data_IF_452579064974
#
_entry.id   IF_452579064974
#
_cell.length_a   1.000
_cell.length_b   1.000
_cell.length_c   1.000
_cell.angle_alpha   90.00
_cell.angle_beta   90.00
_cell.angle_gamma   90.00
#
_symmetry.space_group_name_H-M   'P 1'
#
loop_
_entity.id
_entity.type
_entity.pdbx_description
1 polymer ?
#
# COMPACT_ATOMS: atom_id res chain seq x y z
N UNK A 1 -37.56 5.34 -8.31
CA UNK A 1 -36.75 4.17 -7.56
C UNK A 1 -35.89 4.96 -7.00
N UNK A 2 -35.96 5.12 -5.60
CA UNK A 2 -34.40 5.93 -4.97
C UNK A 2 -33.50 5.49 -4.41
N UNK A 3 -32.41 4.88 -5.85
CA UNK A 3 -31.98 4.34 -5.91
C UNK A 3 -30.58 5.21 -5.49
N UNK A 4 -29.43 4.20 -4.23
CA UNK A 4 -28.37 5.37 -3.70
C UNK A 4 -26.67 4.59 -4.19
N UNK A 5 -25.98 5.58 -4.62
CA UNK A 5 -24.74 5.16 -5.73
C UNK A 5 -23.70 5.27 -3.80
N UNK A 6 -23.24 4.08 -4.08
CA UNK A 6 -21.64 4.10 -3.52
C UNK A 6 -20.71 4.03 -4.46
N UNK A 7 -19.78 4.80 -4.70
CA UNK A 7 -18.79 4.53 -5.54
C UNK A 7 -17.60 4.16 -4.39
N UNK A 8 -16.72 2.94 -4.20
CA UNK A 8 -15.98 2.73 -3.85
C UNK A 8 -14.83 2.14 -4.35
N UNK A 9 -13.28 3.08 -3.94
CA UNK A 9 -11.88 2.92 -4.46
C UNK A 9 -11.27 2.89 -3.33
N UNK A 10 -9.44 2.37 -3.78
CA UNK A 10 -8.46 2.68 -2.88
C UNK A 10 -8.27 4.09 -3.45
N UNK A 11 -7.49 4.66 -1.73
CA UNK A 11 -6.31 5.96 -1.66
C UNK A 11 -4.93 5.61 -2.79
N UNK A 12 -4.30 4.07 -2.25
CA UNK A 12 -3.25 3.99 -2.67
C UNK A 12 -3.40 2.40 -2.72
N UNK A 13 -3.28 1.88 -4.79
CA UNK A 13 -3.38 0.22 -4.87
C UNK A 13 -2.47 -0.21 -4.48
N UNK A 14 -2.74 -1.19 -3.96
CA UNK A 14 -1.21 -2.14 -3.01
C UNK A 14 -0.02 -2.82 -3.71
N UNK A 15 -0.61 -2.89 -4.80
CA UNK A 15 -0.19 -3.49 -5.70
C UNK A 15 1.10 -2.57 -6.35
N UNK A 16 0.97 -1.91 -7.20
CA UNK A 16 1.44 -0.68 -8.09
C UNK A 16 1.69 0.56 -7.61
N UNK A 17 0.94 0.76 -6.45
CA UNK A 17 1.11 1.91 -5.42
C UNK A 17 0.49 3.22 -6.33
N UNK A 18 0.07 3.10 -6.90
CA UNK A 18 -0.81 4.42 -7.47
C UNK A 18 -1.59 5.04 -6.50
N UNK A 19 -1.86 6.44 -6.56
CA UNK A 19 -2.55 6.78 -5.94
C UNK A 19 -4.44 6.66 -7.12
N UNK A 20 -5.28 6.40 -5.72
CA UNK A 20 -7.11 6.90 -6.31
C UNK A 20 -6.74 8.06 -7.13
N UNK A 21 -7.72 8.14 -8.58
CA UNK A 21 -8.02 9.57 -9.01
C UNK A 21 -9.15 9.96 -8.46
N UNK A 22 -8.45 10.83 -6.51
CA UNK A 22 -10.01 11.19 -5.93
C UNK A 22 -9.96 12.53 -6.03
N UNK A 23 -9.83 13.32 -6.51
CA UNK A 23 -9.92 14.65 -7.05
C UNK A 23 -11.17 14.75 -8.53
N UNK A 24 -10.82 13.77 -9.29
CA UNK A 24 -11.67 13.80 -10.48
C UNK A 24 -13.06 13.04 -10.03
N UNK A 25 -12.83 11.67 -9.30
CA UNK A 25 -14.40 11.33 -8.54
C UNK A 25 -14.97 12.05 -7.82
N UNK A 26 -14.21 12.55 -7.01
CA UNK A 26 -15.07 13.90 -6.32
C UNK A 26 -15.71 14.79 -7.01
N UNK A 27 -15.34 15.45 -8.34
CA UNK A 27 -15.16 16.82 -9.10
C UNK A 27 -16.79 15.95 -9.53
N UNK A 28 -17.29 14.80 -10.06
CA UNK A 28 -18.16 14.06 -10.24
C UNK A 28 -19.67 13.76 -9.39
N UNK A 29 -19.20 14.23 -8.17
CA UNK A 29 -20.53 14.47 -7.02
C UNK A 29 -20.92 16.02 -7.43
N UNK A 30 -21.01 16.48 -8.54
CA UNK A 30 -21.21 17.93 -9.02
C UNK A 30 -22.73 17.63 -10.11
N UNK A 31 -22.07 16.36 -10.93
CA UNK A 31 -23.38 15.71 -11.73
C UNK A 31 -24.07 14.66 -11.51
N UNK A 32 -23.60 13.91 -10.41
CA UNK A 32 -24.14 12.64 -9.85
C UNK A 32 -24.32 12.25 -8.15
N UNK A 33 -25.10 12.44 -7.68
CA UNK A 33 -25.49 12.56 -6.36
C UNK A 33 -24.97 10.68 -5.57
N UNK A 34 -23.61 10.86 -5.33
CA UNK A 34 -23.38 9.56 -4.92
C UNK A 34 -22.02 9.54 -3.31
N UNK A 35 -22.10 8.44 -2.68
CA UNK A 35 -21.37 8.44 -1.40
C UNK A 35 -19.91 7.93 -2.03
N UNK A 36 -19.00 8.77 -1.58
CA UNK A 36 -17.67 8.20 -1.62
C UNK A 36 -16.80 6.55 -0.56
N UNK A 37 -16.81 5.88 -0.81
CA UNK A 37 -15.72 5.25 0.46
C UNK A 37 -14.46 5.08 -0.47
N UNK A 38 -13.37 5.28 0.60
CA UNK A 38 -11.85 5.49 -0.05
C UNK A 38 -11.48 4.23 0.94
N UNK A 39 -11.07 2.57 0.64
CA UNK A 39 -10.00 2.80 1.47
C UNK A 39 -8.32 2.93 1.15
N UNK A 40 -7.75 3.27 2.28
CA UNK A 40 -6.58 3.92 2.50
C UNK A 40 -5.71 3.26 3.36
N UNK A 41 -6.00 1.68 3.21
CA UNK A 41 -5.19 0.60 4.06
C UNK A 41 -3.65 1.00 3.48
N UNK A 42 -3.35 1.48 2.46
CA UNK A 42 -1.53 1.59 2.32
C UNK A 42 -1.01 3.22 2.08
N UNK A 43 -2.30 4.58 2.08
CA UNK A 43 -1.97 5.50 2.21
C UNK A 43 -1.96 6.17 3.67
N UNK A 44 -3.00 5.37 5.03
CA UNK A 44 -2.59 5.98 5.93
C UNK A 44 -1.56 5.38 6.90
N UNK A 45 -0.69 6.95 7.46
CA UNK A 45 0.78 6.67 7.99
C UNK A 45 1.11 7.24 7.14
N UNK A 46 1.48 7.01 5.77
CA UNK A 46 3.06 7.10 5.17
C UNK A 46 2.45 8.45 3.55
N UNK A 47 1.49 8.80 3.27
CA UNK A 47 0.68 9.98 2.71
C UNK A 47 -0.01 10.82 3.56
N UNK A 48 0.28 12.17 3.16
CA UNK A 48 -0.72 13.08 3.63
C UNK A 48 0.56 14.15 4.62
N UNK A 49 0.49 15.45 5.17
CA UNK A 49 1.24 16.09 5.86
C UNK A 49 1.65 15.53 7.06
N UNK A 50 0.24 15.06 7.82
CA UNK A 50 0.24 14.45 8.90
C UNK A 50 0.46 13.01 9.06
N UNK A 51 0.31 12.36 7.53
CA UNK A 51 0.00 11.05 8.20
C UNK A 51 -1.43 10.22 7.50
N UNK A 52 -2.28 11.58 7.52
CA UNK A 52 -3.81 11.10 7.42
C UNK A 52 -3.84 10.28 6.28
N UNK A 53 -3.08 9.98 5.01
CA UNK A 53 -3.98 9.49 3.72
C UNK A 53 -3.23 10.21 2.95
N UNK A 54 -4.43 9.56 1.59
CA UNK A 54 -4.26 9.48 0.40
C UNK A 54 -4.87 10.87 0.03
N UNK A 55 -6.48 11.63 0.68
CA UNK A 55 -6.92 12.55 0.42
C UNK A 55 -6.68 13.82 1.10
N UNK A 56 -5.98 13.77 1.73
CA UNK A 56 -4.82 14.69 2.50
C UNK A 56 -3.46 15.30 1.62
N UNK A 57 -3.00 14.08 1.04
CA UNK A 57 -1.97 14.26 0.09
C UNK A 57 -2.29 14.58 -1.19
N UNK A 58 -3.87 14.51 -1.91
CA UNK A 58 -4.40 15.43 -2.71
C UNK A 58 -5.04 16.25 -2.95
N UNK A 59 -5.44 17.20 -1.25
CA UNK A 59 -6.28 18.20 -0.86
C UNK A 59 -7.91 17.49 -0.92
N UNK A 60 -8.29 16.82 -0.91
CA UNK A 60 -9.37 16.68 -1.38
C UNK A 60 -10.48 15.64 -0.28
N UNK A 61 -9.50 15.78 1.18
CA UNK A 61 -10.22 15.18 2.25
C UNK A 61 -11.58 15.08 2.40
N UNK A 62 -12.08 16.16 2.25
CA UNK A 62 -13.69 16.89 2.40
C UNK A 62 -14.45 16.11 1.09
N UNK A 63 -14.25 15.52 0.51
CA UNK A 63 -14.64 14.97 -0.40
C UNK A 63 -14.92 13.45 -0.01
N UNK A 64 -14.46 12.64 1.04
CA UNK A 64 -14.27 11.34 0.98
C UNK A 64 -15.54 11.31 2.22
N UNK A 65 -16.69 10.75 1.76
CA UNK A 65 -18.26 10.44 2.98
C UNK A 65 -17.70 9.22 3.58
N UNK A 66 -16.84 8.26 3.53
CA UNK A 66 -16.69 7.49 4.30
C UNK A 66 -15.17 6.38 3.88
N UNK A 67 -14.19 6.93 5.36
CA UNK A 67 -12.50 6.72 5.20
C UNK A 67 -12.25 5.65 6.01
N UNK A 68 -12.02 4.68 5.16
CA UNK A 68 -11.34 3.04 6.03
C UNK A 68 -10.46 3.02 5.79
N UNK A 69 -9.22 2.80 7.24
CA UNK A 69 -7.71 2.41 7.62
C UNK A 69 -7.70 1.55 8.21
N UNK A 70 -6.40 1.13 7.79
CA UNK A 70 -5.94 -0.33 8.59
C UNK A 70 -5.30 -0.17 9.99
N UNK A 71 -4.69 -0.98 10.80
CA UNK A 71 -3.85 -0.57 11.87
C UNK A 71 -2.60 -1.90 11.56
N UNK A 72 -3.05 -2.43 10.87
CA UNK A 72 -2.17 -3.86 10.08
C UNK A 72 -0.55 -3.72 9.30
N UNK A 73 -1.09 -2.16 8.79
CA UNK A 73 -0.04 -1.46 8.11
C UNK A 73 1.11 -0.90 9.19
N UNK A 74 1.00 0.72 8.45
CA UNK A 74 1.71 1.74 9.00
C UNK A 74 1.61 1.60 10.77
N UNK A 75 0.55 1.20 10.97
CA UNK A 75 0.15 1.07 12.81
C UNK A 75 0.47 0.06 13.70
N UNK A 76 1.38 -1.18 12.64
CA UNK A 76 1.70 -2.37 12.97
C UNK A 76 0.97 -3.07 14.52
N UNK A 77 -0.26 -3.10 14.29
CA UNK A 77 -1.37 -2.90 15.05
C UNK A 77 -2.47 -4.29 14.37
N UNK A 78 -2.87 -5.15 14.82
CA UNK A 78 -4.27 -5.44 15.02
C UNK A 78 -5.20 -4.64 14.66
N UNK A 79 -6.57 -4.71 13.39
CA UNK A 79 -6.88 -4.80 13.29
C UNK A 79 -7.66 -3.50 12.24
N UNK A 80 -8.64 -2.55 12.02
CA UNK A 80 -9.33 -1.28 11.25
C UNK A 80 -9.92 -0.78 11.84
N UNK A 81 -10.07 0.85 11.09
CA UNK A 81 -11.49 1.29 11.50
C UNK A 81 -12.18 2.37 10.15
N UNK A 82 -12.89 2.42 10.57
CA UNK A 82 -13.45 3.35 9.44
C UNK A 82 -14.44 5.12 10.15
N UNK A 83 -13.65 6.34 9.12
CA UNK A 83 -14.34 7.46 10.29
C UNK A 83 -15.23 8.18 9.02
N UNK A 84 -16.58 8.26 9.41
CA UNK A 84 -17.40 8.99 8.55
C UNK A 84 -18.41 9.90 9.41
N UNK A 85 -19.71 10.86 9.03
CA UNK A 85 -20.18 11.54 9.93
C UNK A 85 -20.98 10.33 10.77
N UNK A 86 -21.26 11.14 12.23
CA UNK A 86 -21.62 10.37 13.07
C UNK A 86 -22.81 9.43 12.52
N UNK A 87 -24.02 9.74 11.89
CA UNK A 87 -25.05 8.72 11.51
C UNK A 87 -24.49 7.99 10.56
N UNK A 88 -23.71 7.73 9.52
CA UNK A 88 -23.28 6.52 9.16
C UNK A 88 -22.61 5.93 10.12
N UNK A 89 -21.64 6.14 11.28
CA UNK A 89 -20.72 5.45 11.82
C UNK A 89 -21.89 4.98 13.38
N UNK A 90 -23.12 5.66 13.28
CA UNK A 90 -24.07 4.61 14.50
C UNK A 90 -24.90 4.14 13.04
N UNK A 91 -24.99 3.74 11.66
CA UNK A 91 -25.69 3.00 11.10
C UNK A 91 -24.76 1.66 10.76
N UNK A 92 -23.46 1.53 10.48
CA UNK A 92 -22.74 0.85 10.49
C UNK A 92 -22.58 0.38 11.88
N UNK A 93 -22.47 0.89 13.07
CA UNK A 93 -22.90 -0.03 14.64
C UNK A 93 -23.64 -1.05 14.67
N UNK A 94 -24.69 -0.35 13.88
CA UNK A 94 -26.32 -1.54 14.14
C UNK A 94 -26.37 -2.82 13.26
N UNK A 95 -25.34 -2.17 11.81
CA UNK A 95 -25.77 -3.07 10.94
C UNK A 95 -24.63 -3.78 10.01
N UNK A 96 -23.18 -3.89 10.65
CA UNK A 96 -21.77 -4.34 10.18
C UNK A 96 -22.17 -5.70 10.88
N UNK A 97 -21.59 -6.85 9.47
CA UNK A 97 -22.11 -7.63 10.35
C UNK A 97 -20.96 -8.19 11.21
N UNK A 98 -19.47 -7.84 10.53
CA UNK A 98 -18.06 -7.62 11.63
C UNK A 98 -18.58 -7.02 13.19
N UNK A 99 -18.80 -6.30 12.78
CA UNK A 99 -19.10 -5.20 14.52
C UNK A 99 -19.88 -6.07 14.96
N UNK A 100 -21.06 -6.41 14.29
CA UNK A 100 -21.90 -7.51 15.55
C UNK A 100 -21.63 -8.83 15.87
N UNK A 101 -21.38 -9.47 15.38
CA UNK A 101 -20.31 -11.15 15.33
C UNK A 101 -19.15 -11.12 15.79
N UNK A 102 -18.08 -10.53 15.01
CA UNK A 102 -16.62 -10.47 15.64
C UNK A 102 -16.14 -9.86 16.76
N UNK A 103 -17.14 -9.15 16.90
CA UNK A 103 -16.78 -8.22 18.31
C UNK A 103 -16.42 -6.90 18.11
N UNK A 104 -15.88 -5.96 18.89
CA UNK A 104 -15.09 -4.92 19.00
C UNK A 104 -14.12 -5.28 19.21
N UNK A 105 -12.40 -4.58 19.16
CA UNK A 105 -11.50 -4.75 18.94
C UNK A 105 -11.33 -4.74 20.81
N UNK A 106 -10.33 -5.66 21.41
CA UNK A 106 -9.97 -5.30 22.85
C UNK A 106 -9.61 -3.84 23.03
N UNK A 107 -9.83 -3.66 24.32
CA UNK A 107 -9.59 -1.99 24.73
C UNK A 107 -7.86 -1.44 24.52
N UNK A 108 -7.00 -2.68 24.83
CA UNK A 108 -5.70 -3.17 25.16
C UNK A 108 -5.71 -2.30 23.75
N UNK A 109 -5.85 -3.15 22.51
CA UNK A 109 -5.41 -2.27 20.88
C UNK A 109 -6.17 -1.74 21.01
N UNK A 110 -7.40 -0.71 20.89
CA UNK A 110 -7.30 0.51 20.76
C UNK A 110 -7.10 1.40 21.50
N UNK A 111 -6.52 1.19 22.86
CA UNK A 111 -5.34 2.02 23.13
C UNK A 111 -3.90 2.67 22.96
N UNK A 112 -3.55 1.25 22.43
CA UNK A 112 -2.17 1.22 22.00
C UNK A 112 -2.90 1.99 20.23
N UNK A 113 -3.83 1.83 19.62
CA UNK A 113 -4.14 2.35 18.19
C UNK A 113 -3.71 3.72 18.48
N UNK A 114 -4.65 4.52 19.42
CA UNK A 114 -4.95 5.84 19.65
C UNK A 114 -3.26 6.25 20.21
N UNK A 115 -2.58 5.60 20.84
CA UNK A 115 -1.34 6.13 20.98
C UNK A 115 -0.36 6.79 19.89
N UNK A 116 -0.42 4.86 19.17
CA UNK A 116 0.15 5.08 17.81
C UNK A 116 -0.24 6.13 16.51
N UNK A 117 -1.70 6.87 16.47
CA UNK A 117 -2.09 7.59 15.54
C UNK A 117 -1.75 9.13 15.99
N UNK A 118 -1.42 8.90 17.97
CA UNK A 118 -0.64 10.61 18.23
C UNK A 118 1.21 10.93 17.76
N UNK A 119 1.94 9.19 17.67
CA UNK A 119 2.86 9.46 17.14
C UNK A 119 3.28 9.35 15.65
N UNK A 120 2.57 8.82 14.61
CA UNK A 120 2.51 9.10 13.65
C UNK A 120 2.70 10.59 13.41
N UNK A 121 1.87 11.46 13.89
CA UNK A 121 1.61 12.55 14.09
C UNK A 121 2.56 13.61 14.63
N UNK A 122 3.30 13.51 15.74
CA UNK A 122 4.24 13.96 15.99
C UNK A 122 5.72 13.53 15.53
N UNK A 123 6.01 12.59 14.55
CA UNK A 123 6.87 12.29 14.37
C UNK A 123 7.29 12.35 12.60
N UNK A 124 6.89 13.08 12.14
CA UNK A 124 6.84 13.39 10.45
C UNK A 124 8.19 12.96 10.22
N UNK A 125 9.21 12.80 10.80
CA UNK A 125 10.59 12.43 10.17
C UNK A 125 10.43 10.75 10.23
N UNK A 126 9.61 10.50 10.48
CA UNK A 126 9.47 8.62 10.20
C UNK A 126 9.18 8.82 8.92
N UNK A 127 8.16 9.72 8.07
CA UNK A 127 7.44 9.44 7.08
C UNK A 127 8.76 10.26 6.24
N UNK A 128 9.43 11.43 6.43
CA UNK A 128 10.91 11.76 5.36
C UNK A 128 11.54 10.74 5.26
N UNK A 129 11.74 10.10 6.16
CA UNK A 129 13.32 8.41 6.36
C UNK A 129 12.35 7.85 5.37
N UNK A 130 11.21 7.14 5.25
CA UNK A 130 10.43 6.37 4.49
C UNK A 130 10.31 6.68 3.50
N UNK A 131 10.47 8.05 2.55
CA UNK A 131 10.30 8.48 1.27
C UNK A 131 11.84 8.30 1.14
N UNK A 132 12.84 8.55 1.97
CA UNK A 132 13.88 8.78 1.32
C UNK A 132 14.94 7.15 1.19
N UNK A 133 14.63 6.14 1.86
CA UNK A 133 14.47 5.24 1.84
C UNK A 133 13.77 4.18 0.56
N UNK A 134 12.74 4.53 0.19
CA UNK A 134 12.09 4.90 -0.90
C UNK A 134 12.62 5.00 -2.22
N UNK A 135 12.99 6.15 -1.93
CA UNK A 135 13.33 6.96 -3.75
C UNK A 135 14.94 6.53 -3.92
N UNK A 136 15.69 6.44 -2.50
CA UNK A 136 17.00 5.43 -2.93
C UNK A 136 16.67 4.02 -3.63
N UNK A 137 15.78 3.10 -2.95
CA UNK A 137 15.74 2.24 -3.79
C UNK A 137 15.57 1.58 -4.90
N UNK A 138 14.23 2.80 -5.20
CA UNK A 138 13.91 2.85 -6.88
C UNK A 138 15.12 2.95 -7.42
N UNK A 139 15.47 4.21 -7.19
CA UNK A 139 16.62 5.12 -7.91
C UNK A 139 17.98 3.71 -8.30
N UNK A 140 17.95 2.97 -7.64
CA UNK A 140 18.84 1.86 -7.24
C UNK A 140 18.28 1.11 -8.20
N UNK A 141 17.12 0.17 -7.72
CA UNK A 141 16.99 -0.56 -9.36
C UNK A 141 16.67 -0.15 -10.44
N UNK A 142 16.38 1.02 -10.34
CA UNK A 142 16.27 1.31 -12.25
C UNK A 142 17.59 1.58 -12.39
N UNK A 143 18.92 1.78 -11.45
CA UNK A 143 20.00 1.67 -12.50
C UNK A 143 20.79 0.69 -12.71
N UNK A 144 20.18 -0.46 -11.85
CA UNK A 144 20.74 -1.96 -11.68
C UNK A 144 20.19 -2.44 -13.16
N UNK A 145 19.11 -1.52 -14.15
CA UNK A 145 18.00 -2.17 -15.05
C UNK A 145 16.88 -2.97 -14.60
N UNK A 146 16.31 -2.92 -13.35
CA UNK A 146 15.13 -3.30 -13.18
C UNK A 146 13.82 -2.24 -13.83
N UNK A 147 13.01 -2.77 -14.49
CA UNK A 147 11.43 -2.06 -14.86
C UNK A 147 10.72 -2.28 -12.97
N UNK A 148 11.42 -0.79 -12.53
CA UNK A 148 10.13 -0.64 -11.37
C UNK A 148 9.35 0.29 -12.05
N UNK A 149 7.80 -0.22 -11.85
CA UNK A 149 6.63 0.98 -12.64
C UNK A 149 6.62 2.01 -11.07
N UNK A 150 5.96 2.93 -12.38
CA UNK A 150 5.61 4.41 -11.72
C UNK A 150 4.63 4.39 -10.43
N UNK A 151 5.26 4.93 -9.22
CA UNK A 151 4.54 4.75 -7.78
C UNK A 151 4.76 6.24 -7.19
N UNK A 152 3.54 6.65 -6.95
CA UNK A 152 3.15 7.47 -6.27
C UNK A 152 2.95 7.42 -4.75
N UNK A 153 3.52 6.12 -3.81
CA UNK A 153 3.37 5.90 -2.47
C UNK A 153 4.66 5.11 -2.12
N UNK A 154 4.89 4.80 -1.10
CA UNK A 154 5.97 4.09 -0.57
C UNK A 154 6.21 2.46 -1.02
N UNK A 155 5.28 1.69 -1.71
CA UNK A 155 5.20 0.96 -2.64
C UNK A 155 6.51 1.02 -3.97
N UNK A 156 7.40 0.04 -4.16
CA UNK A 156 7.89 -0.02 -4.78
C UNK A 156 8.42 -1.22 -5.85
N UNK A 157 7.20 -1.24 -6.86
CA UNK A 157 6.71 -2.60 -8.18
C UNK A 157 7.82 -3.03 -8.85
N UNK A 158 9.09 -3.74 -8.80
CA UNK A 158 9.14 -4.30 -9.52
C UNK A 158 8.63 -5.74 -10.81
N UNK A 159 8.29 -4.81 -11.91
CA UNK A 159 7.82 -5.92 -12.68
C UNK A 159 8.97 -6.52 -13.98
N UNK A 160 8.68 -7.83 -13.43
CA UNK A 160 9.12 -8.73 -14.92
C UNK A 160 8.07 -9.91 -15.38
N UNK A 161 8.56 -10.38 -16.64
CA UNK A 161 7.95 -11.13 -17.05
C UNK A 161 8.05 -12.53 -16.82
N UNK A 162 7.09 -13.70 -16.33
CA UNK A 162 7.78 -14.75 -15.79
C UNK A 162 6.18 -15.51 -15.67
N UNK A 163 6.75 -16.64 -14.91
CA UNK A 163 5.71 -17.65 -14.37
C UNK A 163 5.75 -17.87 -13.09
N UNK A 164 4.37 -18.01 -12.36
CA UNK A 164 4.18 -18.45 -10.82
C UNK A 164 5.79 -18.79 -10.17
N UNK A 165 6.20 -20.39 -11.20
CA UNK A 165 7.20 -20.70 -10.79
C UNK A 165 8.92 -19.76 -10.55
N UNK A 166 9.36 -18.95 -11.35
CA UNK A 166 9.84 -17.72 -11.30
C UNK A 166 9.94 -17.13 -10.33
N UNK A 167 8.55 -16.63 -9.95
CA UNK A 167 8.11 -15.56 -9.18
C UNK A 167 8.70 -16.30 -7.70
N UNK A 168 8.10 -17.63 -7.14
CA UNK A 168 8.92 -18.51 -5.52
C UNK A 168 10.10 -18.49 -6.36
N UNK A 169 10.83 -18.46 -6.93
CA UNK A 169 12.40 -18.58 -7.17
C UNK A 169 13.13 -17.51 -6.91
N UNK A 170 12.54 -16.49 -7.33
CA UNK A 170 13.29 -15.24 -7.24
C UNK A 170 13.03 -15.15 -5.59
N UNK A 171 11.75 -15.29 -4.97
CA UNK A 171 11.77 -14.73 -3.08
C UNK A 171 12.52 -15.78 -2.62
N UNK A 172 12.60 -17.20 -2.95
CA UNK A 172 13.59 -18.18 -2.22
C UNK A 172 15.09 -17.66 -2.62
N UNK A 173 16.01 -17.09 -3.71
CA UNK A 173 16.99 -16.45 -4.05
C UNK A 173 17.42 -15.61 -2.78
N UNK A 174 16.07 -14.31 -2.83
CA UNK A 174 16.64 -13.01 -1.94
C UNK A 174 16.69 -13.94 -0.87
N UNK A 175 15.76 -14.42 -0.52
CA UNK A 175 16.06 -15.31 1.05
C UNK A 175 16.87 -15.86 1.75
N UNK A 176 17.34 -17.35 0.67
CA UNK A 176 17.99 -18.18 1.04
C UNK A 176 19.34 -17.65 1.53
N UNK A 177 19.98 -17.14 -0.36
CA UNK A 177 21.31 -16.77 -0.61
C UNK A 177 21.95 -15.07 -0.34
N UNK A 178 20.45 -14.25 0.34
CA UNK A 178 20.97 -12.91 0.67
C UNK A 178 20.53 -12.34 1.73
N UNK A 179 19.62 -13.06 2.28
CA UNK A 179 18.98 -12.72 3.73
C UNK A 179 17.78 -11.53 3.31
N UNK A 180 16.98 -11.34 2.49
CA UNK A 180 16.13 -10.61 1.97
C UNK A 180 15.00 -10.99 1.78
N UNK A 181 13.90 -10.82 2.26
CA UNK A 181 12.78 -10.21 2.14
C UNK A 181 11.62 -9.94 1.68
N UNK A 182 11.25 -10.35 0.42
CA UNK A 182 10.47 -9.84 -0.23
C UNK A 182 9.30 -10.37 -0.89
N UNK A 183 8.43 -9.80 -1.19
CA UNK A 183 7.13 -10.42 -1.55
C UNK A 183 6.78 -10.18 -3.20
N UNK A 184 6.43 -11.28 -3.80
CA UNK A 184 6.04 -11.92 -5.17
C UNK A 184 4.58 -12.01 -5.19
N UNK A 185 4.08 -11.29 -6.41
CA UNK A 185 2.99 -11.34 -6.82
C UNK A 185 3.22 -11.91 -7.97
N UNK A 186 2.29 -12.82 -8.48
CA UNK A 186 1.48 -13.41 -9.34
C UNK A 186 0.36 -14.17 -9.64
N UNK A 187 0.20 -14.48 -10.84
CA UNK A 187 -1.67 -15.00 -10.95
C UNK A 187 -1.71 -15.84 -10.09
N UNK A 188 -3.31 -15.83 -9.70
CA UNK A 188 -4.09 -14.75 -10.56
C UNK A 188 -4.12 -13.17 -9.80
N UNK A 189 -3.56 -12.69 -8.93
CA UNK A 189 -3.59 -11.41 -8.70
C UNK A 189 -2.97 -10.14 -9.77
N UNK A 190 -2.22 -10.80 -10.57
CA UNK A 190 -1.99 -10.01 -12.06
C UNK A 190 -1.62 -11.16 -12.89
N UNK A 191 -1.90 -10.32 -14.27
CA UNK A 191 -2.02 -11.15 -15.35
C UNK A 191 -0.99 -12.32 -15.65
N UNK A 192 -1.85 -13.16 -16.02
CA UNK A 192 -0.63 -14.70 -16.28
C UNK A 192 0.57 -14.02 -17.58
N UNK A 193 1.64 -14.49 -17.10
CA UNK A 193 2.97 -14.23 -17.73
C UNK A 193 3.88 -12.86 -17.25
N UNK A 194 3.23 -12.52 -16.03
CA UNK A 194 3.48 -11.48 -15.36
C UNK A 194 4.09 -11.78 -13.91
N UNK A 195 4.96 -10.98 -13.52
CA UNK A 195 5.59 -11.52 -12.26
C UNK A 195 5.78 -9.11 -11.40
N UNK A 196 5.36 -9.32 -10.24
CA UNK A 196 5.53 -8.21 -9.35
C UNK A 196 6.42 -8.64 -8.44
N UNK A 197 7.62 -7.67 -7.99
CA UNK A 197 7.90 -8.58 -7.08
C UNK A 197 8.10 -6.66 -5.67
N UNK A 198 6.77 -7.16 -5.08
CA UNK A 198 6.82 -5.70 -4.30
C UNK A 198 7.48 -5.96 -3.17
N UNK A 199 8.34 -4.36 -3.63
CA UNK A 199 9.54 -4.16 -2.21
C UNK A 199 8.63 -2.69 -1.50
N UNK A 200 8.41 -2.90 -0.13
CA UNK A 200 7.75 -2.00 0.87
C UNK A 200 9.05 -1.83 1.96
N UNK A 201 9.84 -0.43 1.61
CA UNK A 201 10.48 0.10 3.03
C UNK A 201 9.80 0.44 3.67
N UNK A 202 10.39 0.77 4.79
CA UNK A 202 10.11 1.57 6.72
C UNK A 202 10.55 2.22 6.49
N UNK A 203 10.69 2.92 7.75
CA UNK A 203 11.51 4.17 8.18
C UNK A 203 12.39 3.30 9.07
N UNK A 204 12.44 2.15 9.07
CA UNK A 204 13.90 1.71 10.03
C UNK A 204 14.64 0.77 9.49
N UNK A 205 14.56 0.75 8.45
CA UNK A 205 15.66 0.56 7.58
C UNK A 205 16.75 2.09 7.28
N UNK A 206 17.87 0.94 7.39
CA UNK A 206 18.83 2.38 7.14
C UNK A 206 19.48 2.00 5.39
N UNK A 207 20.50 2.90 4.92
CA UNK A 207 21.00 3.02 3.96
C UNK A 207 22.15 1.31 3.95
N UNK A 208 22.64 1.39 5.18
CA UNK A 208 22.81 -0.37 4.76
C UNK A 208 22.02 -1.51 4.52
N UNK A 209 20.73 -1.46 4.43
CA UNK A 209 19.25 -2.28 4.27
C UNK A 209 19.12 -2.22 3.31
N UNK A 210 19.21 -0.98 2.58
CA UNK A 210 18.85 -0.22 1.22
C UNK A 210 20.47 -0.65 0.20
N UNK A 211 21.30 -0.83 0.62
CA UNK A 211 22.27 -1.39 -0.34
C UNK A 211 22.58 -2.85 -0.72
N UNK A 212 22.50 -3.33 0.58
CA UNK A 212 22.11 -4.88 1.06
C UNK A 212 21.17 -5.37 -0.21
N UNK A 213 20.06 -4.79 -0.14
CA UNK A 213 18.85 -4.94 -1.34
C UNK A 213 19.44 -4.85 -2.78
N UNK A 214 19.77 -3.57 -2.68
CA UNK A 214 20.16 -3.55 -4.17
C UNK A 214 21.26 -4.56 -4.59
N UNK A 215 22.14 -4.92 -3.91
CA UNK A 215 23.51 -5.82 -4.37
C UNK A 215 22.94 -7.00 -4.27
N UNK A 216 21.86 -7.49 -3.75
CA UNK A 216 21.02 -8.68 -3.52
C UNK A 216 20.29 -8.87 -4.86
N UNK A 217 19.78 -7.82 -5.53
CA UNK A 217 18.79 -7.50 -7.34
C UNK A 217 19.96 -7.27 -7.80
N UNK A 218 21.57 -6.98 -8.03
CA UNK A 218 22.14 -6.95 -8.81
C UNK A 218 22.40 -8.60 -9.11
N UNK A 219 23.10 -9.22 -7.73
CA UNK A 219 23.28 -10.99 -8.05
C UNK A 219 22.75 -11.77 -8.55
N UNK A 220 21.25 -11.39 -8.41
CA UNK A 220 20.25 -12.15 -9.27
C UNK A 220 19.99 -11.87 -10.87
N UNK A 221 20.50 -10.76 -10.99
CA UNK A 221 19.85 -9.92 -12.25
C UNK A 221 19.57 -10.59 -14.02
N UNK A 222 21.05 -11.66 -13.80
CA UNK A 222 21.33 -12.44 -14.95
C UNK A 222 20.12 -13.41 -15.29
N UNK A 223 20.25 -13.92 -13.81
CA UNK A 223 18.99 -15.11 -13.23
C UNK A 223 17.40 -14.67 -14.04
N UNK A 224 17.52 -13.70 -13.50
CA UNK A 224 16.04 -12.73 -13.64
C UNK A 224 15.50 -12.49 -15.25
N UNK A 225 16.23 -11.81 -15.91
CA UNK A 225 16.34 -11.42 -17.73
C UNK A 225 16.94 -12.83 -18.29
N UNK A 226 17.64 -13.44 -17.64
CA UNK A 226 16.97 -15.09 -18.63
C UNK A 226 16.03 -15.69 -18.36
N UNK A 227 15.31 -15.56 -17.54
CA UNK A 227 14.24 -16.33 -17.15
C UNK A 227 12.82 -15.53 -17.97
N UNK A 228 12.93 -13.96 -18.24
CA UNK A 228 11.82 -13.74 -18.90
C UNK A 228 11.97 -13.42 -20.06
N UNK A 229 13.01 -13.62 -20.66
CA UNK A 229 13.44 -13.80 -22.45
C UNK A 229 12.77 -15.29 -22.74
N UNK A 230 13.07 -16.58 -21.91
CA UNK A 230 12.50 -17.79 -22.13
C UNK A 230 11.28 -17.93 -22.80
N UNK A 231 10.25 -16.86 -22.12
CA UNK A 231 8.59 -16.60 -22.09
C UNK A 231 8.30 -16.03 -23.41
N UNK A 232 9.25 -15.01 -24.07
CA UNK A 232 9.17 -13.82 -25.42
C UNK A 232 9.37 -15.09 -26.33
N UNK A 233 10.06 -15.59 -26.13
CA UNK A 233 10.69 -16.50 -27.00
C UNK A 233 9.65 -18.14 -28.02
#
# INVERSE_FOLDING_TARGET
ENSSILVVTEGVFGMTGDLGILPEIIELKKEVPFRLLVDDAHGFGTLGHDGSGTGTQLGCQDGVDVYFGTFAKAGALIGAFVASEPNVIAFLKANSRSQIFAKSLPLPIVATARERLKLIRQHPEWREKLWSNTLKLREGLQKIGYNVLPSESPVTPVLTSGSTQLCTDIMRKMREEHGIFVSGVAYPVVPRGVVLIRLIPTAAHNDEHIEKTLNAFEAIKDFVMAAANKLSA
#
